data_IF_766097334505
#
_entry.id   IF_766097334505
#
_cell.length_a   1.000
_cell.length_b   1.000
_cell.length_c   1.000
_cell.angle_alpha   90.00
_cell.angle_beta   90.00
_cell.angle_gamma   90.00
#
_symmetry.space_group_name_H-M   'P 1'
#
loop_
_entity.id
_entity.type
_entity.pdbx_description
1 polymer ?
#
# COMPACT_ATOMS: atom_id res chain seq x y z
N UNK A 1 -1.28 19.55 8.78
CA UNK A 1 -0.24 18.57 8.78
C UNK A 1 -1.07 17.42 7.82
N UNK A 2 -0.78 17.54 6.68
CA UNK A 2 -0.99 16.22 5.43
C UNK A 2 -1.07 15.04 6.27
N UNK A 3 -2.32 14.43 6.39
CA UNK A 3 -2.12 13.07 6.35
C UNK A 3 -1.89 11.88 5.55
N UNK A 4 -1.59 11.04 5.77
CA UNK A 4 -0.84 9.73 4.53
C UNK A 4 -1.86 9.12 4.38
N UNK A 5 -3.15 9.32 4.81
CA UNK A 5 -4.27 8.48 4.57
C UNK A 5 -5.63 9.21 5.07
N UNK A 6 -7.02 8.74 4.47
CA UNK A 6 -7.64 9.31 4.20
C UNK A 6 -8.63 7.95 4.43
N UNK A 7 -9.85 8.33 5.48
CA UNK A 7 -11.14 7.07 5.88
C UNK A 7 -12.27 7.52 5.10
N UNK A 8 -12.66 9.41 4.37
CA UNK A 8 -13.67 9.43 3.67
C UNK A 8 -14.20 8.53 3.24
N UNK A 9 -13.62 7.65 1.96
CA UNK A 9 -14.46 6.57 1.18
C UNK A 9 -14.56 5.58 1.70
N UNK A 10 -14.42 5.46 3.08
CA UNK A 10 -14.45 4.02 3.97
C UNK A 10 -15.76 3.89 4.78
N UNK A 11 -16.13 5.54 5.33
CA UNK A 11 -17.44 6.16 5.75
C UNK A 11 -18.27 6.19 4.80
N UNK A 12 -17.83 6.52 3.79
CA UNK A 12 -19.17 6.63 2.72
C UNK A 12 -19.64 5.68 2.56
N UNK A 13 -18.81 4.02 1.75
CA UNK A 13 -19.06 3.25 1.75
C UNK A 13 -19.57 2.31 2.73
N UNK A 14 -19.44 2.42 4.37
CA UNK A 14 -20.31 1.72 5.20
C UNK A 14 -20.98 2.70 5.76
N UNK A 15 -21.56 3.81 5.21
CA UNK A 15 -23.41 4.48 6.31
C UNK A 15 -22.27 5.17 7.87
N UNK A 16 -21.14 5.66 7.51
CA UNK A 16 -19.93 5.84 8.95
C UNK A 16 -20.55 4.97 10.19
N UNK A 17 -20.17 4.12 9.62
CA UNK A 17 -19.94 2.47 10.55
C UNK A 17 -18.24 2.85 10.93
N UNK A 18 -18.42 2.84 12.30
CA UNK A 18 -17.08 2.97 12.80
C UNK A 18 -16.08 1.37 12.85
N UNK A 19 -17.35 0.73 13.02
CA UNK A 19 -16.61 -0.83 13.70
C UNK A 19 -15.86 -1.37 12.07
N UNK A 20 -16.63 -0.99 11.03
CA UNK A 20 -16.40 -1.48 9.74
C UNK A 20 -15.27 -0.87 9.51
N UNK A 21 -14.88 0.48 9.92
CA UNK A 21 -13.55 1.38 9.52
C UNK A 21 -12.55 0.66 10.13
N UNK A 22 -12.74 0.17 11.62
CA UNK A 22 -11.53 -0.31 12.37
C UNK A 22 -10.82 -1.48 11.68
N UNK A 23 -12.47 -2.70 11.19
CA UNK A 23 -11.52 -3.44 10.48
C UNK A 23 -10.70 -2.94 9.63
N UNK A 24 -10.70 -1.92 8.46
CA UNK A 24 -10.49 -2.22 7.25
C UNK A 24 -8.96 -1.42 8.15
N UNK A 25 -8.76 -0.76 8.78
CA UNK A 25 -7.53 -0.19 9.36
C UNK A 25 -6.81 -1.31 10.11
N UNK A 26 -7.64 -2.32 10.37
CA UNK A 26 -6.86 -3.69 11.14
C UNK A 26 -6.46 -4.69 9.96
N UNK A 27 -6.72 -4.85 9.05
CA UNK A 27 -6.84 -5.24 7.82
C UNK A 27 -5.03 -4.50 7.67
N UNK A 28 -5.14 -3.61 6.68
CA UNK A 28 -4.14 -2.49 6.32
C UNK A 28 -2.66 -2.97 6.79
N UNK A 29 -3.47 -2.90 8.56
CA UNK A 29 -1.64 -3.08 9.72
C UNK A 29 -1.39 -4.36 9.57
N UNK A 30 -2.21 -5.25 9.50
CA UNK A 30 -1.50 -7.10 9.01
C UNK A 30 -1.10 -7.00 7.72
N UNK A 31 -1.86 -6.96 6.96
CA UNK A 31 -1.87 -7.33 5.67
C UNK A 31 -0.47 -6.48 4.99
N UNK A 32 -0.53 -5.37 4.93
CA UNK A 32 0.39 -4.13 3.63
C UNK A 32 1.29 -4.30 4.38
N UNK A 33 2.11 -4.20 5.23
CA UNK A 33 3.31 -4.61 5.49
C UNK A 33 4.03 -5.33 5.20
N UNK A 34 3.50 -6.86 5.36
CA UNK A 34 3.92 -8.19 4.99
C UNK A 34 4.31 -8.23 3.42
N UNK A 35 3.28 -7.57 2.89
CA UNK A 35 3.31 -7.21 1.35
C UNK A 35 3.98 -6.71 0.82
N UNK A 36 4.61 -5.40 1.62
CA UNK A 36 5.92 -4.64 0.86
C UNK A 36 7.11 -5.79 1.37
N UNK A 37 7.37 -6.20 2.29
CA UNK A 37 8.40 -7.01 2.33
C UNK A 37 8.59 -7.97 1.62
N UNK A 38 7.30 -8.72 1.09
CA UNK A 38 7.33 -9.75 0.32
C UNK A 38 7.56 -9.11 -1.48
N UNK A 39 7.42 -8.30 -1.53
CA UNK A 39 7.64 -7.18 -2.93
C UNK A 39 8.76 -6.91 -2.86
N UNK A 40 9.85 -6.49 -1.55
CA UNK A 40 10.79 -5.89 -1.85
C UNK A 40 11.84 -7.25 -2.14
N UNK A 41 11.18 -8.94 -1.27
CA UNK A 41 12.23 -9.83 -1.92
C UNK A 41 12.14 -9.95 -3.38
N UNK A 42 10.84 -9.59 -3.70
CA UNK A 42 10.58 -10.65 -5.13
C UNK A 42 11.13 -9.42 -5.84
N UNK A 43 11.55 -8.10 -5.73
CA UNK A 43 12.35 -7.24 -7.06
C UNK A 43 13.26 -7.90 -6.94
N UNK A 44 13.81 -7.88 -5.70
CA UNK A 44 15.32 -8.28 -5.67
C UNK A 44 15.81 -9.23 -5.92
N UNK A 45 14.72 -10.13 -6.33
CA UNK A 45 15.07 -11.45 -6.64
C UNK A 45 14.80 -11.48 -8.43
N UNK A 46 13.99 -10.22 -9.29
CA UNK A 46 13.47 -9.99 -10.53
C UNK A 46 12.24 -10.94 -10.14
N UNK A 47 11.41 -11.65 -9.41
CA UNK A 47 10.66 -12.36 -9.76
C UNK A 47 9.38 -11.40 -9.81
N UNK A 48 9.24 -10.89 -11.16
CA UNK A 48 8.12 -10.43 -11.51
C UNK A 48 6.71 -10.80 -11.01
N UNK A 49 6.22 -12.38 -11.34
CA UNK A 49 5.18 -12.36 -10.82
C UNK A 49 4.82 -12.76 -9.34
N UNK A 50 5.76 -12.22 -8.19
CA UNK A 50 5.66 -12.39 -6.82
C UNK A 50 5.58 -10.84 -6.63
N UNK A 51 6.02 -10.14 -7.11
CA UNK A 51 6.14 -8.52 -6.95
C UNK A 51 4.92 -8.13 -8.09
N UNK A 52 4.36 -8.36 -8.56
CA UNK A 52 3.00 -8.24 -9.28
C UNK A 52 2.00 -8.58 -8.18
N UNK A 53 2.01 -9.90 -7.49
CA UNK A 53 0.95 -10.42 -6.95
C UNK A 53 0.63 -9.53 -5.72
N UNK A 54 1.92 -9.47 -4.73
CA UNK A 54 1.72 -8.38 -3.57
C UNK A 54 1.20 -7.29 -3.63
N UNK A 55 1.91 -6.39 -5.10
CA UNK A 55 1.33 -5.26 -5.61
C UNK A 55 -0.40 -5.30 -5.64
N UNK A 56 -0.80 -6.49 -6.57
CA UNK A 56 -2.42 -6.44 -6.73
C UNK A 56 -3.16 -6.41 -5.59
N UNK A 57 -2.77 -7.15 -4.79
CA UNK A 57 -3.36 -7.84 -3.66
C UNK A 57 -3.90 -6.58 -2.32
N UNK A 58 -2.37 -5.51 -2.27
CA UNK A 58 -2.89 -4.29 -1.35
C UNK A 58 -3.66 -2.97 -2.01
N UNK A 59 -3.65 -3.44 -3.61
CA UNK A 59 -4.17 -2.39 -4.49
C UNK A 59 -5.57 -1.74 -4.00
N UNK A 60 -6.60 -2.66 -3.80
CA UNK A 60 -7.85 -1.90 -2.99
C UNK A 60 -7.89 -1.22 -1.69
N UNK A 61 -6.66 -2.04 -1.35
CA UNK A 61 -6.67 -1.62 0.38
C UNK A 61 -6.25 -0.05 0.42
N UNK A 62 -5.17 0.12 -0.66
CA UNK A 62 -4.52 1.63 -0.64
C UNK A 62 -5.63 2.24 -0.98
N UNK A 63 -6.33 2.16 -2.27
CA UNK A 63 -7.57 3.18 -2.67
C UNK A 63 -8.65 3.44 -1.90
N UNK A 64 -9.14 2.35 -0.88
CA UNK A 64 -9.86 2.48 0.13
C UNK A 64 -9.75 3.32 1.33
N UNK A 65 -8.35 3.43 1.87
CA UNK A 65 -7.85 4.62 2.68
C UNK A 65 -7.29 5.57 1.86
N UNK A 66 -7.68 6.10 0.82
CA UNK A 66 -7.09 7.93 0.00
C UNK A 66 -5.75 7.84 0.01
N UNK A 67 -4.71 6.63 -0.19
CA UNK A 67 -3.55 6.64 -0.30
C UNK A 67 -3.00 6.96 -1.51
N UNK A 68 -3.35 8.68 -2.17
CA UNK A 68 -3.82 7.99 -3.34
C UNK A 68 -1.86 8.26 -4.41
N UNK A 69 -1.31 8.54 -3.73
CA UNK A 69 0.19 9.17 -3.97
C UNK A 69 0.87 7.45 -3.65
N UNK A 70 0.67 6.85 -2.70
CA UNK A 70 1.51 5.10 -2.85
C UNK A 70 0.65 4.14 -3.33
N UNK A 71 -0.91 4.48 -3.70
CA UNK A 71 -1.33 3.69 -4.83
C UNK A 71 -0.92 3.85 -6.47
N UNK A 72 -0.33 5.36 -6.68
CA UNK A 72 0.02 5.34 -7.83
C UNK A 72 2.04 4.94 -8.02
N UNK A 73 2.15 4.64 -6.82
CA UNK A 73 3.18 3.80 -6.82
C UNK A 73 3.22 2.79 -6.69
N UNK A 74 2.44 2.31 -6.90
CA UNK A 74 2.22 0.53 -6.67
C UNK A 74 1.59 0.75 -8.00
N UNK A 75 1.04 1.57 -8.80
CA UNK A 75 0.68 1.00 -10.48
C UNK A 75 1.99 0.98 -10.87
N UNK A 76 2.95 2.11 -10.63
CA UNK A 76 3.92 2.04 -11.18
C UNK A 76 4.91 0.57 -11.00
N UNK A 77 4.86 -0.16 -10.06
CA UNK A 77 5.09 -1.16 -9.51
C UNK A 77 5.08 -2.24 -10.33
N UNK A 78 3.33 -2.29 -10.75
CA UNK A 78 2.76 -3.14 -11.62
C UNK A 78 2.82 -3.38 -12.71
N UNK A 79 2.85 -2.00 -13.44
CA UNK A 79 3.33 -2.16 -14.87
C UNK A 79 5.01 -1.59 -15.22
N UNK A 80 6.05 -1.82 -13.92
CA UNK A 80 7.09 -2.11 -14.39
C UNK A 80 7.07 -3.92 -14.68
N UNK A 81 6.45 -4.77 -13.48
CA UNK A 81 6.87 -6.43 -13.61
C UNK A 81 5.93 -6.42 -14.90
N UNK A 82 4.92 -6.37 -15.29
CA UNK A 82 4.49 -6.01 -16.51
C UNK A 82 5.58 -6.48 -18.02
N UNK A 83 6.49 -5.10 -17.89
CA UNK A 83 7.30 -4.62 -18.88
C UNK A 83 8.70 -5.32 -18.21
N UNK A 84 8.73 -6.62 -17.33
CA UNK A 84 9.80 -7.01 -16.99
C UNK A 84 11.51 -6.11 -17.01
N UNK A 85 10.68 -4.98 -15.91
CA UNK A 85 12.00 -3.82 -15.99
C UNK A 85 13.29 -4.00 -15.24
N UNK A 86 14.04 -3.42 -15.05
CA UNK A 86 15.65 -3.44 -14.41
C UNK A 86 14.91 -3.10 -13.05
N UNK A 87 16.01 -3.64 -12.19
CA UNK A 87 16.06 -3.42 -10.76
C UNK A 87 16.21 -2.02 -10.13
N UNK A 88 16.96 -1.53 -11.01
CA UNK A 88 17.69 -0.20 -10.75
C UNK A 88 16.58 1.38 -10.83
N UNK A 89 15.39 0.52 -12.11
CA UNK A 89 14.41 1.57 -12.35
C UNK A 89 13.34 1.79 -11.44
N UNK A 90 12.72 0.69 -10.81
CA UNK A 90 11.84 0.27 -9.60
C UNK A 90 12.43 0.94 -7.99
N UNK A 91 13.77 0.74 -7.80
CA UNK A 91 14.21 1.21 -6.34
C UNK A 91 13.79 1.81 -5.74
N UNK A 92 13.84 3.38 -6.48
CA UNK A 92 13.19 4.61 -6.09
C UNK A 92 11.78 4.75 -5.62
N UNK A 93 11.50 3.88 -7.09
CA UNK A 93 9.61 4.22 -6.52
C UNK A 93 9.33 3.27 -5.93
N UNK A 94 9.72 1.85 -4.71
CA UNK A 94 9.90 1.60 -4.44
C UNK A 94 10.06 2.03 -2.58
N UNK A 95 11.15 2.73 -3.07
CA UNK A 95 11.40 3.48 -1.04
C UNK A 95 10.57 4.34 -0.80
N UNK A 96 10.26 5.09 -2.23
CA UNK A 96 9.20 6.11 -1.84
C UNK A 96 8.20 5.88 -1.31
N UNK A 97 6.99 4.29 -1.81
CA UNK A 97 6.27 3.73 -1.22
C UNK A 97 6.09 3.20 0.22
N UNK A 98 7.35 2.24 0.24
CA UNK A 98 7.42 1.86 1.30
C UNK A 98 7.74 2.71 2.35
N UNK A 99 7.89 4.09 2.30
CA UNK A 99 8.06 5.30 3.49
C UNK A 99 6.76 5.79 3.66
N UNK A 100 5.91 6.35 2.50
CA UNK A 100 4.53 6.33 2.37
C UNK A 100 3.72 5.72 3.54
N UNK A 101 3.64 4.52 3.55
CA UNK A 101 3.34 3.53 3.94
C UNK A 101 3.70 3.07 5.24
N UNK A 102 4.71 3.13 6.05
CA UNK A 102 5.42 3.15 7.03
C UNK A 102 5.26 4.03 7.59
N UNK A 103 4.62 5.92 7.05
CA UNK A 103 4.08 6.93 7.48
C UNK A 103 2.73 6.29 7.92
N UNK A 104 1.80 6.13 7.12
CA UNK A 104 0.67 5.91 7.04
C UNK A 104 0.42 5.03 8.51
N UNK A 105 0.95 3.91 8.54
CA UNK A 105 0.90 2.87 9.48
C UNK A 105 1.27 3.90 10.66
N UNK A 106 2.62 4.59 10.99
CA UNK A 106 2.53 5.05 12.11
C UNK A 106 1.48 5.79 13.02
N UNK A 107 0.92 6.46 11.25
CA UNK A 107 -0.36 7.61 11.96
C UNK A 107 -1.25 6.69 12.69
N UNK A 108 -1.66 5.63 11.99
CA UNK A 108 -2.93 4.77 12.15
C UNK A 108 -2.50 3.92 13.58
N UNK A 109 -1.47 4.04 13.87
CA UNK A 109 -1.69 3.34 14.67
C UNK A 109 -1.69 4.59 16.58
N UNK A 110 -1.21 5.45 15.91
CA UNK A 110 -1.45 6.86 16.74
C UNK A 110 -2.91 6.79 16.82
N UNK A 111 -3.49 6.68 15.26
CA UNK A 111 -4.71 7.53 16.01
C UNK A 111 -5.89 6.28 16.98
N UNK A 112 -5.49 5.14 16.29
CA UNK A 112 -6.94 4.02 16.84
C UNK A 112 -5.84 3.59 18.05
N UNK A 113 -5.51 3.96 18.67
CA UNK A 113 -4.36 3.13 20.06
C UNK A 113 -5.68 3.15 20.98
#
# INVERSE_FOLDING_TARGET
MALQYNLSKVYEISENDNDFALQIVSLFLEEVPSEIQSMKNAIELKDYTQAYASAHKIKPTLDLLGMDIAYEDNMLIMNWTKQEGKRKEIKEVYKKKKTRIGDAVDEIKKDFK
#
